data_IF_229525296720
#
_entry.id   IF_229525296720
#
_cell.length_a   1.000
_cell.length_b   1.000
_cell.length_c   1.000
_cell.angle_alpha   90.00
_cell.angle_beta   90.00
_cell.angle_gamma   90.00
#
_symmetry.space_group_name_H-M   'P 1'
#
loop_
_entity.id
_entity.type
_entity.pdbx_description
1 polymer ?
#
# COMPACT_ATOMS: atom_id res chain seq x y z
N UNK A 1 1.77 2.92 13.73
CA UNK A 1 2.04 1.77 14.42
C UNK A 1 1.37 0.52 13.79
N UNK A 2 0.03 0.07 13.96
CA UNK A 2 -0.60 -1.18 13.75
C UNK A 2 -0.96 -1.43 12.24
N UNK A 3 -0.85 -0.03 11.35
CA UNK A 3 -1.07 -0.26 9.79
C UNK A 3 0.37 -1.08 9.14
N UNK A 4 1.28 -1.52 10.51
CA UNK A 4 2.59 -2.07 9.49
C UNK A 4 3.06 -3.42 10.29
N UNK A 5 1.93 -3.90 10.56
CA UNK A 5 1.10 -5.15 10.82
C UNK A 5 0.32 -5.75 10.09
N UNK A 6 0.48 -7.31 9.86
CA UNK A 6 -0.79 -7.75 9.35
C UNK A 6 -1.61 -8.14 10.53
N UNK A 7 -2.86 -7.72 10.53
CA UNK A 7 -3.91 -8.03 11.19
C UNK A 7 -4.79 -9.21 11.36
N UNK A 8 -4.64 -9.64 9.93
CA UNK A 8 -5.04 -11.29 9.65
C UNK A 8 -3.89 -11.69 10.28
N UNK A 9 -2.36 -11.69 10.14
CA UNK A 9 -1.89 -12.87 10.53
C UNK A 9 -1.83 -12.42 12.94
N UNK A 10 -1.86 -11.40 12.97
CA UNK A 10 -2.43 -11.06 14.38
C UNK A 10 -3.57 -12.02 14.74
N UNK A 11 -4.35 -11.49 14.07
CA UNK A 11 -5.29 -12.36 14.37
C UNK A 11 -6.00 -14.07 14.45
N UNK A 12 -4.93 -14.76 13.53
CA UNK A 12 -4.37 -15.76 12.77
C UNK A 12 -3.87 -16.51 14.72
N UNK A 13 -2.85 -15.49 14.46
CA UNK A 13 -1.90 -15.80 15.84
C UNK A 13 -2.89 -16.19 17.49
N UNK A 14 -3.01 -15.07 18.00
CA UNK A 14 -3.61 -14.86 19.12
C UNK A 14 -5.09 -15.60 18.94
N UNK A 15 -5.98 -15.89 18.26
CA UNK A 15 -6.85 -16.57 18.05
C UNK A 15 -6.19 -18.14 17.96
N UNK A 16 -5.69 -18.69 17.58
CA UNK A 16 -4.96 -20.13 16.99
C UNK A 16 -4.65 -20.47 18.63
N UNK A 17 -3.77 -19.32 19.35
CA UNK A 17 -3.51 -19.93 20.49
C UNK A 17 -4.63 -19.84 21.59
N UNK A 18 -5.69 -18.97 21.85
CA UNK A 18 -7.04 -19.10 22.54
C UNK A 18 -7.72 -20.29 22.00
N UNK A 19 -7.30 -21.11 21.22
CA UNK A 19 -8.80 -21.81 20.44
C UNK A 19 -7.49 -23.08 20.69
N UNK A 20 -6.63 -23.44 20.86
CA UNK A 20 -5.72 -24.52 21.38
C UNK A 20 -5.74 -24.73 22.52
N UNK A 21 -5.69 -23.37 23.44
CA UNK A 21 -5.94 -23.33 25.09
C UNK A 21 -7.32 -24.11 25.12
N UNK A 22 -7.89 -23.55 24.64
CA UNK A 22 -9.50 -24.09 24.49
C UNK A 22 -9.70 -25.46 24.55
N UNK A 23 -9.06 -25.86 23.35
CA UNK A 23 -9.04 -27.37 23.60
C UNK A 23 -8.25 -28.00 23.93
N UNK A 24 -7.21 -27.90 24.95
CA UNK A 24 -5.95 -28.45 26.02
C UNK A 24 -7.28 -28.49 27.23
N UNK A 25 -7.77 -27.47 27.42
CA UNK A 25 -9.09 -27.08 28.91
C UNK A 25 -10.02 -28.23 28.95
N UNK A 26 -10.24 -28.04 27.37
CA UNK A 26 -11.95 -28.86 27.22
C UNK A 26 -11.15 -30.45 27.63
N UNK A 27 -10.14 -30.80 27.31
CA UNK A 27 -9.28 -32.31 27.23
C UNK A 27 -9.24 -32.59 29.05
N UNK A 28 -9.12 -31.32 29.84
CA UNK A 28 -8.39 -31.27 31.00
C UNK A 28 -10.08 -31.02 32.13
N UNK A 29 -11.27 -31.17 31.71
CA UNK A 29 -12.63 -30.42 32.17
C UNK A 29 -12.24 -29.69 32.85
N UNK A 30 -12.01 -28.26 32.80
CA UNK A 30 -11.68 -26.91 32.97
C UNK A 30 -12.49 -26.30 32.21
N UNK A 31 -14.45 -26.29 32.19
CA UNK A 31 -15.04 -25.76 31.48
C UNK A 31 -14.82 -24.07 31.71
N UNK A 32 -14.12 -23.10 32.73
CA UNK A 32 -14.24 -21.58 32.50
C UNK A 32 -12.93 -21.68 31.54
N UNK A 33 -12.16 -22.17 31.52
CA UNK A 33 -11.00 -22.05 30.55
C UNK A 33 -11.05 -22.28 29.03
N UNK A 34 -11.86 -23.39 29.03
CA UNK A 34 -12.31 -23.76 27.74
C UNK A 34 -13.34 -22.70 27.27
N UNK A 35 -14.65 -22.34 27.88
CA UNK A 35 -15.48 -21.48 27.49
C UNK A 35 -14.59 -20.10 26.93
N UNK A 36 -13.55 -19.56 27.28
CA UNK A 36 -12.73 -18.14 27.10
C UNK A 36 -11.94 -18.68 26.14
N UNK A 37 -11.20 -19.97 25.91
CA UNK A 37 -10.34 -20.61 24.41
C UNK A 37 -11.49 -20.32 23.65
N UNK A 38 -12.91 -21.08 23.45
CA UNK A 38 -13.69 -20.89 22.48
C UNK A 38 -14.48 -19.75 22.03
N UNK A 39 -15.31 -18.87 23.07
CA UNK A 39 -16.10 -17.86 22.87
C UNK A 39 -14.59 -16.71 22.55
N UNK A 40 -13.69 -16.95 22.70
CA UNK A 40 -13.04 -15.05 22.09
C UNK A 40 -11.78 -15.77 20.79
N UNK A 41 -11.33 -17.09 21.03
CA UNK A 41 -10.38 -17.56 20.51
C UNK A 41 -11.02 -18.04 19.08
N UNK A 42 -11.88 -18.76 18.64
CA UNK A 42 -12.93 -19.63 17.87
C UNK A 42 -13.49 -17.76 16.52
N UNK A 43 -13.71 -17.25 17.36
CA UNK A 43 -14.18 -15.90 16.09
C UNK A 43 -12.81 -15.11 16.22
N UNK A 44 -11.81 -15.20 16.73
CA UNK A 44 -10.91 -14.39 16.29
C UNK A 44 -9.65 -14.78 15.61
N UNK A 45 -9.89 -16.15 15.45
CA UNK A 45 -9.14 -16.74 14.91
C UNK A 45 -9.55 -17.29 13.63
N UNK A 46 -10.98 -17.37 13.07
CA UNK A 46 -11.84 -16.97 11.76
C UNK A 46 -11.79 -15.76 11.33
N UNK A 47 -12.10 -14.52 12.15
CA UNK A 47 -11.19 -13.11 11.38
C UNK A 47 -10.39 -12.55 11.16
N UNK A 48 -9.41 -13.36 11.59
CA UNK A 48 -7.79 -13.60 11.27
C UNK A 48 -7.82 -14.05 10.16
N UNK A 49 -8.36 -15.20 9.71
CA UNK A 49 -8.62 -16.10 8.57
C UNK A 49 -8.96 -15.17 7.33
N UNK A 50 -10.22 -14.72 7.67
CA UNK A 50 -10.72 -13.86 6.64
C UNK A 50 -10.22 -12.63 6.24
N UNK A 51 -9.82 -11.97 7.14
CA UNK A 51 -8.29 -10.95 7.15
C UNK A 51 -7.10 -11.15 6.14
N UNK A 52 -6.51 -12.35 6.77
CA UNK A 52 -5.63 -12.68 5.73
C UNK A 52 -5.87 -13.18 4.48
N UNK A 53 -7.12 -13.88 4.33
CA UNK A 53 -7.51 -14.48 2.93
C UNK A 53 -7.77 -13.35 1.90
N UNK A 54 -8.29 -12.11 2.51
CA UNK A 54 -7.86 -10.67 1.61
C UNK A 54 -6.69 -9.71 1.89
N UNK A 55 -5.95 -9.88 2.41
CA UNK A 55 -4.75 -9.54 2.73
C UNK A 55 -3.85 -8.77 1.65
N UNK A 56 -3.53 -7.32 1.63
CA UNK A 56 -2.49 -7.19 0.12
C UNK A 56 -1.53 -6.43 1.29
N UNK A 57 -0.26 -6.81 1.18
CA UNK A 57 0.92 -6.45 1.72
C UNK A 57 1.27 -5.06 1.03
N UNK A 58 2.27 -4.47 2.35
CA UNK A 58 2.68 -2.99 1.95
C UNK A 58 3.60 -3.13 0.13
N UNK A 59 3.70 -2.03 0.00
CA UNK A 59 4.25 -1.74 -1.33
C UNK A 59 5.79 -1.35 -1.02
N UNK A 60 6.69 -2.94 -1.52
CA UNK A 60 7.89 -2.46 -1.08
C UNK A 60 8.79 -1.11 -1.61
N UNK A 61 9.92 -0.83 -0.91
CA UNK A 61 10.71 -0.08 -1.78
C UNK A 61 12.09 -0.54 -2.69
N UNK A 62 11.76 0.34 -3.81
CA UNK A 62 12.55 -0.09 -4.55
C UNK A 62 14.00 -0.32 -4.36
N UNK A 63 14.02 0.62 -3.51
CA UNK A 63 15.39 1.13 -3.08
C UNK A 63 15.83 2.22 -1.22
N UNK A 64 16.88 1.83 -0.83
CA UNK A 64 16.30 2.13 0.60
C UNK A 64 17.01 3.69 0.33
N UNK A 65 15.93 4.70 1.33
CA UNK A 65 16.20 5.91 1.32
C UNK A 65 17.15 6.14 1.72
N UNK A 66 17.75 7.28 1.36
CA UNK A 66 19.32 7.86 2.11
C UNK A 66 18.76 8.80 2.81
N UNK A 67 19.63 9.04 3.88
CA UNK A 67 19.37 10.29 4.88
C UNK A 67 19.40 11.53 4.65
N UNK A 68 19.93 11.82 3.24
CA UNK A 68 19.64 13.02 2.43
C UNK A 68 18.32 13.14 2.24
N UNK A 69 17.84 12.33 1.60
CA UNK A 69 16.32 12.24 1.14
C UNK A 69 15.60 12.27 1.89
N UNK A 70 15.39 11.59 3.17
CA UNK A 70 15.03 11.84 4.65
C UNK A 70 14.84 13.46 4.86
N UNK A 71 15.65 14.14 5.40
CA UNK A 71 16.08 15.09 5.57
C UNK A 71 15.02 16.01 4.45
N UNK A 72 15.10 16.22 3.29
CA UNK A 72 14.49 16.92 2.07
C UNK A 72 13.01 16.09 2.35
N UNK A 73 12.75 15.07 2.97
CA UNK A 73 10.93 14.56 2.86
C UNK A 73 10.43 15.51 3.93
N UNK A 74 11.14 15.54 4.99
CA UNK A 74 10.60 16.01 6.03
C UNK A 74 10.92 17.61 6.40
N UNK A 75 11.45 18.35 5.46
CA UNK A 75 11.29 19.85 4.97
C UNK A 75 10.25 20.19 3.93
N UNK A 76 10.38 19.17 2.71
CA UNK A 76 9.47 19.64 1.95
C UNK A 76 8.53 18.77 1.34
N UNK A 77 8.16 17.64 1.51
CA UNK A 77 7.22 16.47 1.47
C UNK A 77 5.73 17.52 1.56
N UNK A 78 4.59 17.17 0.45
CA UNK A 78 3.31 17.86 0.26
C UNK A 78 2.56 16.32 1.13
N UNK A 79 1.28 16.89 1.63
CA UNK A 79 0.39 16.46 2.13
C UNK A 79 -0.10 15.17 1.43
N UNK A 80 -0.16 15.21 0.41
CA UNK A 80 -0.58 14.64 -0.28
C UNK A 80 0.38 13.33 -0.87
N UNK A 81 1.77 13.57 -0.97
CA UNK A 81 2.89 12.90 -0.89
C UNK A 81 3.06 11.79 0.13
N UNK A 82 2.91 12.65 0.94
CA UNK A 82 2.83 11.80 2.26
C UNK A 82 1.79 10.49 2.80
N UNK A 83 0.35 11.28 2.29
CA UNK A 83 -0.46 10.61 2.37
C UNK A 83 -0.59 8.65 0.96
N UNK A 84 0.10 9.26 0.27
CA UNK A 84 0.28 8.43 -0.72
C UNK A 84 1.19 7.40 -0.03
N UNK A 85 2.95 7.53 0.36
CA UNK A 85 3.47 6.98 0.94
C UNK A 85 3.03 6.35 1.91
N UNK A 86 1.85 6.86 3.04
CA UNK A 86 1.18 5.76 4.11
C UNK A 86 0.46 4.86 3.70
N UNK A 87 -0.27 5.26 2.44
CA UNK A 87 -1.41 4.20 2.29
C UNK A 87 -0.75 3.45 1.14
N UNK A 88 0.11 3.17 0.61
CA UNK A 88 1.19 2.11 -0.27
C UNK A 88 1.80 1.62 0.57
N UNK A 89 2.72 2.38 1.63
CA UNK A 89 3.19 1.54 2.74
C UNK A 89 2.70 0.47 4.15
N UNK A 90 1.48 -0.14 4.07
CA UNK A 90 0.23 -0.41 4.84
C UNK A 90 -0.26 -1.30 4.27
N UNK A 91 -0.86 -2.32 5.25
CA UNK A 91 -1.17 -3.48 4.88
C UNK A 91 -2.48 -3.02 4.74
N UNK A 92 -3.60 -3.43 3.71
CA UNK A 92 -4.45 -2.86 3.11
C UNK A 92 -5.64 -4.72 3.14
N UNK A 93 -6.52 -4.20 3.01
CA UNK A 93 -7.89 -5.89 3.54
C UNK A 93 -8.76 -5.41 2.26
N UNK A 94 -8.89 -6.35 1.26
CA UNK A 94 -9.94 -6.19 0.08
C UNK A 94 -9.23 -6.32 -1.16
N UNK A 95 -10.20 -6.29 -2.17
CA UNK A 95 -9.71 -5.87 -3.56
C UNK A 95 -9.40 -4.68 -4.07
N UNK A 96 -9.76 -2.86 -3.70
CA UNK A 96 -9.45 -2.28 -4.40
C UNK A 96 -8.14 -1.25 -3.63
N UNK A 97 -7.35 -1.81 -3.22
CA UNK A 97 -6.06 -1.46 -2.32
C UNK A 97 -4.59 -0.55 -3.22
N UNK A 98 -4.38 -0.49 -2.31
CA UNK A 98 -3.00 0.70 -3.03
C UNK A 98 -2.94 1.82 -3.82
N UNK A 99 -3.37 1.62 -4.85
CA UNK A 99 -3.53 2.63 -5.93
C UNK A 99 -4.81 2.92 -6.92
N UNK A 100 -5.83 1.56 -7.23
CA UNK A 100 -6.66 1.09 -8.16
C UNK A 100 -7.85 2.38 -8.38
N UNK A 101 -8.62 2.88 -7.35
CA UNK A 101 -9.03 3.47 -7.41
C UNK A 101 -8.45 5.19 -8.03
N UNK A 102 -7.49 5.45 -7.58
CA UNK A 102 -6.53 6.51 -8.27
C UNK A 102 -6.02 6.38 -10.22
N UNK A 103 -6.24 4.96 -10.45
CA UNK A 103 -5.98 5.09 -11.77
C UNK A 103 -7.24 4.30 -12.26
N UNK A 104 -8.38 4.04 -11.82
CA UNK A 104 -9.32 4.20 -11.99
C UNK A 104 -10.29 5.61 -12.59
N UNK A 105 -9.99 6.30 -11.39
CA UNK A 105 -10.50 7.71 -11.24
C UNK A 105 -9.56 8.46 -13.02
N UNK A 106 -7.99 7.84 -13.13
CA UNK A 106 -7.53 8.51 -14.56
C UNK A 106 -7.86 7.83 -15.50
N UNK A 107 -8.97 6.94 -15.71
CA UNK A 107 -8.85 6.32 -16.70
C UNK A 107 -7.91 5.12 -17.60
N UNK A 108 -6.80 4.62 -16.72
CA UNK A 108 -5.49 4.21 -16.85
C UNK A 108 -6.03 2.35 -17.05
N UNK A 109 -6.40 2.03 -17.66
CA UNK A 109 -6.45 0.59 -18.27
C UNK A 109 -8.03 0.47 -18.40
N UNK A 110 -8.33 -0.19 -19.90
CA UNK A 110 -9.82 -0.51 -20.01
C UNK A 110 -10.37 -1.42 -18.93
N UNK A 111 -10.21 -2.56 -18.65
CA UNK A 111 -10.48 -3.30 -17.64
C UNK A 111 -9.62 -3.73 -16.55
N UNK A 112 -9.95 -4.50 -15.35
CA UNK A 112 -9.19 -4.31 -14.31
C UNK A 112 -7.90 -5.45 -14.71
N UNK A 113 -8.23 -6.31 -15.47
CA UNK A 113 -6.99 -7.01 -16.21
C UNK A 113 -5.79 -6.17 -16.85
N UNK A 114 -6.24 -5.51 -17.67
CA UNK A 114 -5.50 -4.72 -17.82
C UNK A 114 -5.11 -2.95 -17.18
N UNK A 115 -5.54 -3.33 -16.27
CA UNK A 115 -5.14 -1.98 -14.68
C UNK A 115 -3.42 -1.97 -14.68
N UNK A 116 -2.51 -1.14 -14.76
CA UNK A 116 -1.82 -0.94 -14.46
C UNK A 116 -1.75 -1.73 -12.69
N UNK A 117 -0.32 -2.59 -12.25
CA UNK A 117 -0.28 -2.43 -11.16
C UNK A 117 1.11 -2.00 -10.49
N UNK A 118 0.86 -1.25 -9.27
CA UNK A 118 1.87 -0.76 -8.35
C UNK A 118 2.76 -2.15 -7.85
N UNK A 119 3.96 -1.75 -8.00
CA UNK A 119 5.48 -2.89 -8.37
C UNK A 119 6.31 -2.19 -6.54
N UNK A 120 6.17 -1.12 -7.01
CA UNK A 120 7.40 -0.40 -6.02
C UNK A 120 7.17 0.42 -5.80
N UNK A 121 7.87 1.37 -4.68
CA UNK A 121 8.30 2.86 -4.74
C UNK A 121 9.68 3.03 -4.11
N UNK A 122 9.55 4.31 -4.52
CA UNK A 122 11.29 4.74 -4.17
C UNK A 122 10.74 6.63 -3.86
N UNK A 123 11.89 7.04 -2.40
CA UNK A 123 11.86 8.15 -2.24
C UNK A 123 12.99 8.77 -2.79
N UNK A 124 13.30 9.74 -3.88
CA UNK A 124 14.90 10.13 -4.47
C UNK A 124 14.57 11.71 -4.22
N UNK A 125 15.81 12.62 -4.60
CA UNK A 125 16.08 14.00 -5.22
C UNK A 125 15.96 14.15 -6.62
N UNK A 126 15.32 15.42 -6.66
CA UNK A 126 15.40 15.91 -8.26
C UNK A 126 15.36 16.93 -8.27
N UNK A 127 16.40 17.77 -8.41
CA UNK A 127 17.05 19.19 -8.83
C UNK A 127 16.29 19.89 -7.45
N UNK A 128 17.29 19.40 -6.62
CA UNK A 128 17.09 19.82 -4.85
C UNK A 128 15.54 19.55 -4.37
N UNK A 129 14.66 19.04 -5.41
CA UNK A 129 13.14 18.74 -4.82
C UNK A 129 13.00 17.01 -4.38
N UNK A 130 12.19 17.41 -3.45
CA UNK A 130 11.87 15.70 -2.70
C UNK A 130 11.02 15.17 -3.83
N UNK A 131 11.42 13.65 -3.74
CA UNK A 131 10.33 13.29 -5.08
C UNK A 131 10.16 11.66 -4.85
N UNK A 132 8.78 11.79 -4.84
CA UNK A 132 8.28 10.50 -4.88
C UNK A 132 7.96 10.02 -5.80
N UNK A 133 8.80 8.38 -6.27
CA UNK A 133 8.19 8.08 -7.27
C UNK A 133 7.74 6.46 -7.15
N UNK A 134 6.52 6.16 -8.22
CA UNK A 134 5.61 5.07 -8.07
C UNK A 134 6.24 4.08 -9.32
N UNK A 135 5.89 3.49 -9.00
CA UNK A 135 6.66 1.93 -10.06
C UNK A 135 5.65 1.10 -10.33
N UNK A 136 5.27 0.79 -11.57
CA UNK A 136 4.09 0.22 -11.92
C UNK A 136 4.48 -0.68 -13.59
N UNK A 137 4.08 -1.55 -12.95
CA UNK A 137 3.82 -2.28 -14.29
C UNK A 137 2.27 -2.37 -15.22
N UNK A 138 3.15 -2.05 -16.17
CA UNK A 138 1.82 -1.55 -17.41
C UNK A 138 2.07 -2.20 -18.80
N UNK A 139 2.07 -3.46 -18.75
CA UNK A 139 2.65 -4.34 -20.02
C UNK A 139 0.87 -3.79 -20.91
N UNK A 140 0.07 -3.57 -20.77
CA UNK A 140 -1.24 -3.12 -21.59
C UNK A 140 -0.95 -1.50 -22.16
N UNK A 141 -1.20 -1.03 -20.88
CA UNK A 141 -0.99 0.24 -21.22
C UNK A 141 0.46 1.35 -21.71
N UNK A 142 0.45 1.47 -22.46
CA UNK A 142 1.84 2.35 -23.01
C UNK A 142 1.93 3.70 -22.70
N UNK A 143 3.00 4.24 -22.54
CA UNK A 143 3.70 5.08 -22.24
C UNK A 143 2.62 6.33 -22.49
N UNK A 144 2.65 6.52 -23.73
CA UNK A 144 1.53 7.77 -24.50
C UNK A 144 0.21 8.08 -24.16
N UNK A 145 -0.53 7.03 -23.50
CA UNK A 145 -1.92 7.14 -22.46
C UNK A 145 -1.22 7.76 -21.82
N UNK A 146 0.01 7.40 -20.97
CA UNK A 146 0.03 7.94 -19.69
C UNK A 146 0.48 9.56 -19.72
N UNK A 147 0.89 10.06 -20.17
CA UNK A 147 1.98 10.79 -20.92
C UNK A 147 0.50 11.77 -21.20
N UNK A 148 -0.30 11.73 -22.27
CA UNK A 148 -1.64 12.54 -22.42
C UNK A 148 -2.40 12.43 -21.02
N UNK A 149 -2.24 12.15 -20.39
CA UNK A 149 -3.06 11.93 -18.82
C UNK A 149 -2.18 12.53 -17.56
N UNK A 150 -0.64 13.17 -17.61
CA UNK A 150 -0.54 13.66 -17.10
C UNK A 150 -0.81 15.08 -16.16
N UNK A 151 -1.41 15.89 -17.30
CA UNK A 151 -1.81 16.98 -17.10
C UNK A 151 -3.44 16.64 -15.80
N UNK A 152 -3.76 15.71 -16.34
CA UNK A 152 -4.86 15.35 -15.37
C UNK A 152 -4.20 14.62 -13.89
N UNK A 153 -3.65 13.98 -14.13
CA UNK A 153 -2.48 13.89 -12.55
C UNK A 153 -2.40 14.75 -12.22
N UNK A 154 -1.50 15.61 -12.24
CA UNK A 154 -1.07 17.04 -11.68
C UNK A 154 -2.08 17.71 -10.85
N UNK A 155 -3.35 17.75 -11.87
CA UNK A 155 -4.73 18.23 -10.95
C UNK A 155 -5.45 17.24 -10.11
N UNK A 156 -4.97 16.20 -10.15
CA UNK A 156 -5.99 15.13 -9.15
C UNK A 156 -5.03 14.96 -7.90
N UNK A 157 -3.52 15.11 -7.91
CA UNK A 157 -2.42 15.14 -6.76
C UNK A 157 -2.56 16.52 -6.54
N UNK A 158 -3.00 17.32 -6.78
CA UNK A 158 -3.38 18.76 -6.09
C UNK A 158 -2.32 19.56 -6.21
N UNK A 159 -2.28 20.81 -5.54
CA UNK A 159 -1.11 22.07 -5.62
C UNK A 159 0.46 21.37 -5.35
N UNK A 160 1.34 22.16 -5.67
CA UNK A 160 2.59 21.75 -4.79
C UNK A 160 3.20 20.54 -5.20
N UNK A 161 2.41 19.99 -6.35
CA UNK A 161 3.03 18.24 -6.91
C UNK A 161 2.90 18.57 -8.21
N UNK A 162 4.49 18.53 -9.05
CA UNK A 162 4.54 18.50 -10.82
C UNK A 162 4.60 17.00 -10.27
N UNK A 163 3.95 16.22 -11.87
CA UNK A 163 3.79 15.31 -12.06
C UNK A 163 4.93 14.48 -13.30
N UNK A 164 5.62 13.74 -13.52
CA UNK A 164 6.27 13.38 -14.54
C UNK A 164 6.38 11.86 -14.80
N UNK A 165 6.03 11.39 -16.26
CA UNK A 165 6.05 9.76 -16.29
C UNK A 165 7.13 9.26 -17.46
N UNK A 166 7.70 8.72 -16.71
CA UNK A 166 8.99 7.71 -17.83
C UNK A 166 8.62 6.24 -17.78
N UNK A 167 9.57 5.79 -18.87
CA UNK A 167 9.50 4.55 -19.17
C UNK A 167 10.40 3.78 -18.56
N UNK A 168 10.59 3.38 -17.66
CA UNK A 168 12.42 2.85 -17.92
C UNK A 168 12.70 1.50 -18.68
N UNK A 169 11.67 0.66 -18.71
CA UNK A 169 11.39 -0.56 -19.37
C UNK A 169 10.04 -0.71 -20.13
N UNK A 170 10.19 -1.69 -21.03
CA UNK A 170 8.94 -2.04 -21.90
C UNK A 170 7.66 -1.89 -21.32
N UNK A 171 7.50 -2.82 -20.12
CA UNK A 171 6.14 -2.97 -19.15
C UNK A 171 6.40 -2.29 -18.10
N UNK A 172 7.33 -1.61 -18.25
CA UNK A 172 7.22 -0.76 -16.67
C UNK A 172 7.27 1.34 -16.54
N UNK A 173 6.25 1.22 -15.70
CA UNK A 173 5.74 3.18 -15.85
C UNK A 173 6.73 3.62 -14.31
N UNK A 174 7.44 4.65 -14.43
CA UNK A 174 7.80 5.35 -13.35
C UNK A 174 7.16 6.75 -13.34
N UNK A 175 6.10 7.37 -12.13
CA UNK A 175 5.34 8.35 -12.15
C UNK A 175 5.97 8.93 -10.89
N UNK A 176 6.75 9.87 -11.24
CA UNK A 176 7.73 10.80 -10.43
C UNK A 176 6.22 12.16 -9.83
N UNK A 177 6.50 12.17 -8.43
CA UNK A 177 5.66 12.75 -7.98
C UNK A 177 6.87 13.85 -7.58
N UNK A 178 7.46 14.98 -7.64
CA UNK A 178 8.45 15.84 -7.12
C UNK A 178 7.86 16.93 -7.08
N UNK A 179 7.89 17.38 -5.90
CA UNK A 179 7.60 18.71 -4.77
C UNK A 179 8.32 20.00 -5.92
N UNK A 180 6.50 20.61 -6.26
CA UNK A 180 7.34 21.95 -6.69
C UNK A 180 7.50 23.08 -6.09
N UNK A 181 8.24 23.95 -5.96
CA UNK A 181 8.42 25.14 -5.45
C UNK A 181 7.60 26.39 -5.95
N UNK A 182 7.11 26.34 -6.99
CA UNK A 182 6.58 27.55 -7.31
C UNK A 182 4.90 27.78 -6.92
N UNK A 183 5.01 28.09 -5.81
CA UNK A 183 4.11 29.30 -5.54
C UNK A 183 4.40 30.70 -5.26
#
# INVERSE_FOLDING_TARGET
MLRQFSLGTLGLTVGGILTIIGFVAYAADNATLNLVGFFYGIPLLLGGLALKANEISPVPFSQPTTPQVLALREKQATSTQTKIRKDLTRYCYGQDAHFDKSLEFLGLGSSDEDRPEISGLRETEINGAYALILEFNSPSVPIDIWQKKQEKMTNYFGPGVEVSVTQPDSNKIELALVVNSKS
#
